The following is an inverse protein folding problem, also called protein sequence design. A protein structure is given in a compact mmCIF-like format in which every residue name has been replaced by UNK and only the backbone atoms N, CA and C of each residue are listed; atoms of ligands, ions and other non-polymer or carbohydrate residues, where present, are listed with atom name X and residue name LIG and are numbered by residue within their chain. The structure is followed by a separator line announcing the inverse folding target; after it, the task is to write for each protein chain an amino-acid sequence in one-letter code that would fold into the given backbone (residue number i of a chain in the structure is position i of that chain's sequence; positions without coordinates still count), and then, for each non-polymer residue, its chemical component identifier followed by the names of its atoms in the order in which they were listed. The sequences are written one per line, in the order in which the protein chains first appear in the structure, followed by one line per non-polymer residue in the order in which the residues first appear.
data_IF_057146195491
#
_entry.id   IF_057146195491
#
_cell.length_a   1.000
_cell.length_b   1.000
_cell.length_c   1.000
_cell.angle_alpha   90.00
_cell.angle_beta   90.00
_cell.angle_gamma   90.00
#
_symmetry.space_group_name_H-M   'P 1'
#
loop_
_entity.id
_entity.type
_entity.pdbx_description
1 polymer ?
#
# COMPACT_ATOMS: atom_id res chain seq x y z
N UNK A 1 7.32 3.72 3.33
CA UNK A 1 6.84 4.77 4.69
C UNK A 1 7.70 4.94 5.44
N UNK A 2 8.50 6.45 5.22
CA UNK A 2 9.59 7.47 5.78
C UNK A 2 8.86 7.42 7.18
N UNK A 3 10.31 7.70 7.91
CA UNK A 3 10.03 8.32 9.38
C UNK A 3 9.88 10.00 8.85
N UNK A 4 8.85 10.91 9.88
CA UNK A 4 8.86 11.98 9.66
C UNK A 4 9.68 12.88 10.86
N UNK A 5 10.23 13.66 10.46
CA UNK A 5 11.29 14.43 11.23
C UNK A 5 10.23 15.62 11.40
N UNK A 6 10.07 16.50 12.34
CA UNK A 6 9.06 17.68 12.93
C UNK A 6 9.08 19.02 12.17
N UNK A 7 10.47 18.82 11.23
CA UNK A 7 10.28 20.50 10.49
C UNK A 7 10.23 20.34 9.17
N UNK A 8 8.98 19.43 8.67
CA UNK A 8 8.14 19.83 7.64
C UNK A 8 7.01 18.53 7.46
N UNK A 9 6.09 18.34 8.34
CA UNK A 9 4.60 17.39 8.42
C UNK A 9 3.96 18.10 7.26
N UNK A 10 3.47 17.43 6.07
CA UNK A 10 2.47 17.68 5.43
C UNK A 10 1.24 17.03 5.42
N UNK A 11 0.44 18.04 6.06
CA UNK A 11 -0.96 17.18 6.37
C UNK A 11 -1.41 16.57 5.27
N UNK A 12 -1.20 17.38 3.79
CA UNK A 12 -2.19 16.91 2.93
C UNK A 12 -1.51 15.06 2.69
N UNK A 13 -0.39 15.20 2.76
CA UNK A 13 0.26 13.89 2.69
C UNK A 13 -0.02 12.87 3.61
N UNK A 14 0.09 13.40 4.67
CA UNK A 14 -0.68 12.35 6.27
C UNK A 14 -2.40 12.02 5.93
N UNK A 15 -3.09 13.01 5.36
CA UNK A 15 -4.72 12.83 4.97
C UNK A 15 -4.57 11.76 3.69
N UNK A 16 -3.84 11.75 2.56
CA UNK A 16 -4.21 10.86 1.65
C UNK A 16 -3.37 9.20 1.61
N UNK A 17 -2.77 9.33 2.70
CA UNK A 17 -2.33 8.02 3.27
C UNK A 17 -2.82 7.30 4.21
N UNK A 18 -3.72 8.26 5.37
CA UNK A 18 -5.34 8.00 6.10
C UNK A 18 -6.18 7.27 5.15
N UNK A 19 -6.31 7.99 3.80
CA UNK A 19 -7.90 7.56 2.93
C UNK A 19 -6.88 6.15 2.57
N UNK A 20 -5.42 6.08 2.16
CA UNK A 20 -5.66 5.21 1.51
C UNK A 20 -5.35 3.91 2.69
N UNK A 21 -5.14 4.08 3.73
CA UNK A 21 -5.37 2.37 4.92
C UNK A 21 -6.57 2.33 4.78
N UNK A 22 -7.47 3.83 4.80
CA UNK A 22 -9.43 3.19 5.16
C UNK A 22 -9.83 2.56 4.10
N UNK A 23 -9.42 2.54 2.80
CA UNK A 23 -9.92 2.33 1.88
C UNK A 23 -9.57 0.66 1.82
N UNK A 24 -8.63 0.52 1.94
CA UNK A 24 -7.74 -0.58 1.69
C UNK A 24 -8.34 -1.63 2.96
N UNK A 25 -8.42 -0.81 4.53
CA UNK A 25 -9.30 -1.87 5.41
C UNK A 25 -11.21 -2.05 4.88
N UNK A 26 -11.56 -0.92 4.79
CA UNK A 26 -13.19 -1.62 3.78
C UNK A 26 -12.65 -2.95 2.47
N UNK A 27 -11.75 -2.10 1.65
CA UNK A 27 -11.80 -3.33 0.89
C UNK A 27 -11.31 -4.50 1.66
N UNK A 28 -10.74 -4.89 1.95
CA UNK A 28 -10.15 -6.19 3.06
C UNK A 28 -11.69 -6.99 3.69
N UNK A 29 -12.28 -6.07 4.61
CA UNK A 29 -13.38 -6.30 5.36
C UNK A 29 -14.09 -6.86 4.19
N UNK A 30 -14.84 -6.21 3.43
CA UNK A 30 -15.72 -7.21 2.09
C UNK A 30 -15.35 -7.72 1.48
N UNK A 31 -14.11 -8.24 1.14
CA UNK A 31 -13.40 -9.45 0.46
C UNK A 31 -14.22 -10.96 1.89
N UNK A 32 -13.56 -10.26 3.29
CA UNK A 32 -13.80 -11.70 3.83
C UNK A 32 -15.33 -11.41 3.94
N UNK A 33 -16.14 -10.57 4.38
CA UNK A 33 -17.65 -10.60 4.34
C UNK A 33 -18.00 -11.38 3.10
N UNK A 34 -17.82 -10.93 1.72
CA UNK A 34 -18.29 -11.57 0.53
C UNK A 34 -17.97 -13.01 0.43
N UNK A 35 -16.77 -13.46 1.07
CA UNK A 35 -16.20 -15.05 0.91
C UNK A 35 -16.70 -15.50 1.95
N UNK A 36 -17.67 -15.24 3.14
CA UNK A 36 -17.75 -16.37 4.68
C UNK A 36 -19.33 -15.74 5.06
N UNK A 37 -19.77 -14.61 4.10
CA UNK A 37 -20.79 -14.29 5.41
C UNK A 37 -22.24 -14.16 4.37
N UNK A 38 -21.97 -12.92 3.63
CA UNK A 38 -23.17 -12.63 2.21
C UNK A 38 -22.83 -12.16 0.79
N UNK A 39 -22.68 -12.55 0.24
CA UNK A 39 -22.78 -11.90 -1.13
C UNK A 39 -23.62 -11.48 -1.74
N UNK A 40 -23.56 -10.09 -1.57
CA UNK A 40 -24.31 -9.03 -1.82
C UNK A 40 -23.76 -8.01 -3.20
N UNK A 41 -24.70 -7.59 -4.18
CA UNK A 41 -23.84 -7.11 -5.53
C UNK A 41 -23.47 -5.99 -5.46
N UNK A 42 -24.11 -4.77 -4.48
CA UNK A 42 -23.70 -3.82 -3.81
C UNK A 42 -22.70 -3.74 -3.29
N UNK A 43 -21.38 -4.79 -2.10
CA UNK A 43 -20.64 -4.75 -1.87
C UNK A 43 -19.72 -5.26 -2.79
N UNK A 44 -19.77 -5.92 -4.02
CA UNK A 44 -18.95 -6.31 -4.86
C UNK A 44 -18.35 -4.97 -5.72
N UNK A 45 -19.33 -4.13 -6.22
CA UNK A 45 -19.63 -3.00 -6.70
C UNK A 45 -18.78 -1.92 -6.07
N UNK A 46 -18.93 -1.55 -4.50
CA UNK A 46 -17.90 -0.79 -4.16
C UNK A 46 -16.53 -1.09 -4.08
N UNK A 47 -16.67 -2.78 -3.93
CA UNK A 47 -14.96 -3.16 -4.15
C UNK A 47 -14.65 -2.28 -5.38
N UNK A 48 -14.81 -3.11 -6.42
CA UNK A 48 -14.74 -2.54 -8.09
C UNK A 48 -14.00 -1.41 -8.32
N UNK A 49 -15.01 -0.27 -7.71
CA UNK A 49 -15.41 1.09 -7.54
C UNK A 49 -14.38 2.34 -6.90
N UNK A 50 -14.68 1.75 -5.25
CA UNK A 50 -13.90 2.56 -4.37
C UNK A 50 -12.55 2.03 -4.07
N UNK A 51 -12.83 0.56 -3.65
CA UNK A 51 -11.80 0.36 -2.55
C UNK A 51 -10.56 -0.20 -3.56
N UNK A 52 -10.87 -0.77 -4.56
CA UNK A 52 -9.59 -1.50 -5.86
C UNK A 52 -8.71 -0.49 -5.71
N UNK A 53 -8.99 0.50 -5.88
CA UNK A 53 -7.90 1.87 -5.98
C UNK A 53 -6.84 1.85 -4.61
N UNK A 54 -6.93 1.53 -3.48
CA UNK A 54 -6.51 1.68 -2.20
C UNK A 54 -5.11 1.39 -2.15
N UNK A 55 -4.66 0.27 -3.08
CA UNK A 55 -3.01 -0.16 -2.96
C UNK A 55 -2.39 0.56 -4.48
N UNK A 56 -3.48 0.87 -5.64
CA UNK A 56 -2.52 1.86 -6.30
C UNK A 56 -2.16 3.52 -5.43
N UNK A 57 -3.27 3.70 -4.50
CA UNK A 57 -2.72 5.56 -4.10
C UNK A 57 -1.51 5.04 -3.03
N UNK A 58 -1.91 3.85 -2.50
CA UNK A 58 -0.58 3.36 -1.50
C UNK A 58 0.77 3.66 -2.12
N UNK A 59 0.69 2.98 -2.81
CA UNK A 59 2.01 2.88 -4.03
C UNK A 59 2.37 4.22 -4.49
N UNK A 60 1.40 5.23 -5.07
CA UNK A 60 1.58 6.45 -5.40
C UNK A 60 1.90 7.00 -4.45
N UNK A 61 1.75 7.61 -3.26
CA UNK A 61 1.75 7.96 -2.48
C UNK A 61 3.41 7.48 -1.59
N UNK A 62 4.00 6.38 -1.79
CA UNK A 62 5.26 6.37 -1.36
C UNK A 62 6.21 6.82 -2.74
N UNK A 63 5.52 6.74 -3.91
CA UNK A 63 6.48 7.12 -4.92
C UNK A 63 6.58 9.38 -4.52
N UNK A 64 5.68 9.25 -4.15
CA UNK A 64 5.52 11.36 -4.06
C UNK A 64 6.61 11.52 -2.82
N UNK A 65 6.45 10.35 -1.49
CA UNK A 65 7.07 10.52 -0.31
C UNK A 65 8.65 10.14 -0.89
N UNK A 66 9.17 9.57 -1.51
CA UNK A 66 10.43 8.63 -2.26
C UNK A 66 10.73 10.21 -2.74
N UNK A 67 10.08 10.96 -3.31
CA UNK A 67 10.41 12.27 -4.39
C UNK A 67 10.82 13.08 -3.63
N UNK A 68 9.99 13.29 -2.53
CA UNK A 68 10.23 14.64 -1.12
C UNK A 68 11.25 14.78 -0.76
N UNK A 69 11.11 13.23 0.21
CA UNK A 69 11.94 13.28 1.60
C UNK A 69 13.26 12.38 1.17
N UNK A 70 13.52 11.58 0.09
CA UNK A 70 14.24 10.43 -0.02
C UNK A 70 14.10 9.08 0.45
N UNK A 71 15.08 8.50 0.70
CA UNK A 71 15.25 7.12 1.29
C UNK A 71 14.41 6.79 2.46
N UNK A 72 13.76 5.74 2.80
CA UNK A 72 13.45 5.61 4.18
C UNK A 72 14.50 5.49 4.93
N UNK A 73 14.99 6.53 6.89
CA UNK A 73 15.44 5.81 7.12
C UNK A 73 15.91 4.05 7.48
N UNK A 74 17.24 3.85 8.41
CA UNK A 74 17.67 2.17 8.24
C UNK A 74 16.59 1.79 9.35
N UNK A 75 15.89 2.50 10.46
CA UNK A 75 14.89 2.15 11.52
C UNK A 75 13.68 1.82 10.81
N UNK A 76 13.25 2.20 9.99
CA UNK A 76 12.11 2.61 9.38
C UNK A 76 11.79 1.63 8.16
N UNK A 77 13.25 1.10 7.82
CA UNK A 77 13.07 -0.14 6.60
C UNK A 77 13.20 -0.85 8.02
N UNK A 78 13.92 -1.57 8.46
CA UNK A 78 13.64 -2.30 9.69
C UNK A 78 12.50 -2.40 10.36
N UNK A 79 11.20 -1.13 10.72
CA UNK A 79 10.04 -1.66 11.45
C UNK A 79 9.55 -2.40 9.96
N UNK A 80 9.55 -2.21 8.77
CA UNK A 80 8.45 -2.79 7.27
C UNK A 80 8.88 -3.79 7.63
N UNK A 81 10.42 -4.18 7.35
CA UNK A 81 10.86 -5.80 7.42
C UNK A 81 10.36 -6.82 8.51
N UNK A 82 10.65 -6.04 9.89
CA UNK A 82 9.80 -6.61 10.35
C UNK A 82 8.25 -7.02 10.58
N UNK A 83 7.72 -5.90 10.70
CA UNK A 83 6.06 -6.02 10.04
C UNK A 83 5.68 -7.06 8.44
N UNK A 84 6.42 -7.26 7.68
CA UNK A 84 6.22 -7.97 6.72
C UNK A 84 6.81 -8.97 7.19
N UNK A 85 7.63 -9.73 7.83
CA UNK A 85 7.67 -11.27 7.88
C UNK A 85 7.18 -11.49 9.34
N UNK A 86 6.72 -10.68 10.05
CA UNK A 86 4.97 -10.66 11.05
C UNK A 86 3.81 -11.64 10.18
N UNK A 87 3.75 -10.40 9.46
CA UNK A 87 2.40 -10.75 8.50
C UNK A 87 2.35 -11.70 7.41
N UNK A 88 3.48 -11.81 7.13
CA UNK A 88 3.71 -13.10 5.91
C UNK A 88 4.11 -14.54 6.79
N UNK A 89 4.25 -14.16 8.12
CA UNK A 89 4.17 -15.87 8.78
C UNK A 89 2.75 -15.44 9.07
N UNK A 90 1.81 -14.95 9.63
CA UNK A 90 0.75 -15.15 9.85
C UNK A 90 -0.34 -15.57 9.18
N UNK A 91 -0.03 -14.84 7.64
CA UNK A 91 -0.75 -15.29 6.70
C UNK A 91 -0.76 -16.86 6.28
N UNK A 92 0.72 -17.36 6.44
CA UNK A 92 0.67 -18.72 5.99
C UNK A 92 0.41 -19.61 7.00
N UNK A 93 0.07 -19.47 8.57
CA UNK A 93 -0.68 -20.06 9.46
C UNK A 93 -1.75 -20.48 8.78
N UNK A 94 -2.81 -19.42 8.10
CA UNK A 94 -3.84 -18.93 8.04
C UNK A 94 -4.66 -19.87 6.93
N UNK A 95 -3.44 -19.75 5.57
CA UNK A 95 -4.00 -19.76 4.65
C UNK A 95 -2.43 -20.42 3.98
N UNK A 96 -2.51 -22.19 4.58
CA UNK A 96 -1.62 -23.05 4.07
C UNK A 96 -1.60 -23.43 2.17
N UNK A 97 -0.83 -22.74 2.18
CA UNK A 97 -0.19 -23.38 0.59
C UNK A 97 -0.64 -21.70 -0.29
N UNK A 98 -0.56 -20.84 -0.03
CA UNK A 98 -1.20 -19.64 -0.64
C UNK A 98 0.51 -18.70 -1.02
N UNK A 99 1.05 -18.70 -1.81
CA UNK A 99 2.46 -18.12 -2.11
C UNK A 99 2.15 -16.71 -2.55
N UNK A 100 1.57 -15.97 -1.51
CA UNK A 100 1.40 -14.47 -1.41
C UNK A 100 1.92 -13.79 -0.58
N UNK A 101 3.26 -12.77 -1.37
CA UNK A 101 4.02 -12.41 -0.56
C UNK A 101 2.87 -10.71 -0.39
N UNK A 102 2.68 -10.57 0.81
CA UNK A 102 2.15 -9.39 1.38
C UNK A 102 3.09 -8.40 1.03
N UNK A 103 2.17 -7.12 0.73
CA UNK A 103 2.77 -5.90 0.14
C UNK A 103 3.79 -5.16 0.17
N UNK A 104 4.45 -5.01 1.66
CA UNK A 104 5.26 -4.81 2.39
C UNK A 104 6.44 -5.69 1.83
N UNK A 105 6.34 -6.46 1.43
CA UNK A 105 7.49 -7.74 1.30
C UNK A 105 7.84 -7.20 -0.10
N UNK A 106 6.84 -7.22 -1.00
CA UNK A 106 7.03 -6.76 -2.53
C UNK A 106 7.56 -5.31 -2.56
N UNK A 107 7.03 -4.44 -1.93
CA UNK A 107 7.57 -2.74 -1.62
C UNK A 107 9.53 -3.14 -1.09
N UNK A 108 9.71 -3.97 -0.10
CA UNK A 108 11.16 -3.71 0.26
C UNK A 108 12.16 -4.40 -0.68
N UNK A 109 11.35 -5.53 -1.89
CA UNK A 109 12.26 -5.95 -3.08
C UNK A 109 12.42 -4.74 -4.06
N UNK A 110 11.77 -3.65 -4.07
CA UNK A 110 12.12 -2.63 -4.71
C UNK A 110 12.86 -1.75 -4.07
N UNK A 111 12.91 -1.84 -3.06
CA UNK A 111 13.90 -0.43 -1.95
C UNK A 111 15.59 -0.54 -2.87
N UNK A 112 16.27 -1.29 -3.65
CA UNK A 112 17.63 -1.27 -4.01
C UNK A 112 17.50 -0.38 -5.14
N UNK A 113 16.21 -0.74 -5.79
CA UNK A 113 15.92 0.13 -7.09
C UNK A 113 15.15 1.43 -6.98
N UNK A 114 14.82 2.00 -5.91
CA UNK A 114 14.24 3.36 -5.55
C UNK A 114 15.15 4.55 -6.32
N UNK A 115 16.82 4.48 -6.70
CA UNK A 115 17.44 5.31 -6.77
C UNK A 115 17.35 5.39 -8.47
N UNK A 116 17.35 4.40 -8.81
CA UNK A 116 16.99 4.24 -10.70
C UNK A 116 15.12 4.76 -10.57
N UNK A 117 14.04 3.99 -10.09
CA UNK A 117 12.53 4.64 -9.66
C UNK A 117 12.82 6.26 -9.74
N UNK A 118 13.60 6.94 -8.68
CA UNK A 118 13.23 8.12 -8.43
C UNK A 118 14.58 9.63 -9.42
N UNK A 119 15.31 8.82 -10.70
CA UNK A 119 15.97 9.04 -11.63
C UNK A 119 15.17 9.32 -12.54
N UNK A 120 14.84 7.74 -13.21
CA UNK A 120 13.94 7.51 -14.47
C UNK A 120 12.74 7.00 -14.02
N UNK A 121 11.76 7.72 -13.44
CA UNK A 121 10.44 7.26 -13.10
C UNK A 121 9.60 6.84 -14.73
N UNK A 122 9.76 7.57 -15.15
CA UNK A 122 9.02 6.84 -16.89
C UNK A 122 9.33 5.65 -17.10
N UNK A 123 10.64 5.35 -17.99
CA UNK A 123 11.66 4.21 -17.57
C UNK A 123 11.01 3.23 -16.55
N UNK A 124 11.38 3.41 -15.47
CA UNK A 124 10.84 2.86 -14.85
C UNK A 124 9.43 2.19 -14.42
N UNK A 125 8.63 2.71 -14.99
CA UNK A 125 7.40 2.53 -15.21
C UNK A 125 7.04 1.16 -16.22
N UNK A 126 7.73 2.07 -17.49
CA UNK A 126 7.75 0.91 -18.48
C UNK A 126 8.12 -0.43 -17.85
N UNK A 127 9.59 -0.05 -17.74
CA UNK A 127 9.76 -1.70 -16.90
C UNK A 127 8.95 -2.53 -16.25
N UNK A 128 8.21 -1.66 -15.29
CA UNK A 128 7.50 -2.25 -14.47
C UNK A 128 6.43 -3.03 -14.92
N UNK A 129 5.75 -2.09 -15.90
CA UNK A 129 4.85 -3.13 -17.13
C UNK A 129 4.74 -3.91 -17.52
N UNK A 130 6.09 -3.72 -18.15
CA UNK A 130 7.18 -4.77 -19.12
C UNK A 130 7.33 -6.62 -18.49
N UNK A 131 7.55 -6.07 -16.92
CA UNK A 131 7.86 -7.30 -15.98
C UNK A 131 6.44 -7.82 -16.09
N UNK A 132 5.24 -7.21 -15.99
CA UNK A 132 4.07 -7.70 -15.19
C UNK A 132 3.56 -8.70 -16.52
N UNK A 133 3.61 -8.18 -17.92
CA UNK A 133 3.32 -8.72 -18.83
C UNK A 133 4.02 -9.95 -19.34
N UNK A 134 5.73 -9.85 -19.27
CA UNK A 134 6.01 -10.93 -20.15
C UNK A 134 6.91 -11.61 -19.06
N UNK A 135 7.28 -11.23 -17.90
CA UNK A 135 7.67 -11.96 -16.73
C UNK A 135 7.41 -11.94 -15.30
N UNK A 136 5.92 -12.30 -14.84
CA UNK A 136 5.16 -12.33 -14.33
C UNK A 136 5.85 -13.15 -13.18
N UNK A 137 5.97 -13.25 -11.67
CA UNK A 137 6.38 -13.90 -11.05
C UNK A 137 5.01 -14.88 -10.46
N UNK A 138 5.68 -16.06 -10.54
CA UNK A 138 4.65 -17.51 -10.43
C UNK A 138 3.63 -17.52 -8.37
N UNK A 139 3.27 -16.22 -8.07
CA UNK A 139 3.11 -15.87 -6.71
C UNK A 139 1.48 -15.11 -7.27
N UNK A 140 0.50 -15.31 -6.07
CA UNK A 140 -0.78 -14.33 -6.26
C UNK A 140 -0.58 -13.04 -5.31
N UNK A 141 -0.61 -12.40 -6.10
CA UNK A 141 -0.90 -10.99 -5.57
C UNK A 141 -0.16 -9.85 -6.33
N UNK A 142 0.40 -9.07 -5.51
CA UNK A 142 0.84 -7.61 -6.27
C UNK A 142 2.08 -8.25 -6.93
N UNK A 143 2.31 -7.58 -7.97
CA UNK A 143 3.80 -7.74 -8.83
C UNK A 143 4.76 -6.52 -8.38
N UNK A 144 5.77 -6.81 -8.40
CA UNK A 144 6.82 -5.87 -8.54
C UNK A 144 7.00 -4.86 -8.88
N UNK A 145 6.61 -5.11 -10.63
CA UNK A 145 6.68 -4.25 -11.62
C UNK A 145 5.17 -3.75 -11.86
N UNK A 146 4.69 -4.16 -11.25
CA UNK A 146 3.15 -3.34 -10.96
C UNK A 146 3.40 -2.32 -9.93
N UNK A 147 3.78 -2.77 -8.95
CA UNK A 147 4.28 -1.62 -7.51
C UNK A 147 5.39 -0.92 -7.81
N UNK A 148 6.35 -1.06 -8.70
CA UNK A 148 7.46 -0.05 -9.55
C UNK A 148 6.89 1.36 -10.24
N UNK A 149 5.41 0.67 -11.32
CA UNK A 149 4.79 1.31 -12.12
C UNK A 149 4.31 2.60 -11.15
N UNK A 150 3.36 2.25 -10.31
CA UNK A 150 2.70 2.77 -9.30
C UNK A 150 3.42 4.20 -8.62
N UNK A 151 4.38 3.27 -7.98
CA UNK A 151 5.71 4.46 -7.08
C UNK A 151 6.48 5.19 -7.77
N UNK A 152 6.48 5.11 -9.27
CA UNK A 152 6.88 5.75 -10.33
C UNK A 152 6.23 6.91 -10.90
N UNK A 153 4.95 6.53 -11.16
CA UNK A 153 4.00 7.64 -10.91
C UNK A 153 3.83 8.43 -9.98
N UNK A 154 4.16 8.34 -9.06
CA UNK A 154 4.03 8.91 -7.90
C UNK A 154 5.28 10.45 -7.57
N UNK A 155 6.61 9.89 -8.37
CA UNK A 155 7.43 10.15 -8.59
C UNK A 155 7.13 11.42 -9.61
N UNK A 156 6.70 11.10 -11.03
CA UNK A 156 6.22 11.65 -12.08
C UNK A 156 5.35 13.23 -11.38
N UNK A 157 4.16 12.40 -11.30
CA UNK A 157 2.94 13.53 -10.09
C UNK A 157 4.13 14.31 -9.16
N UNK A 158 5.16 14.16 -8.42
CA UNK A 158 5.64 15.03 -7.54
C UNK A 158 6.65 16.34 -8.86
N UNK A 159 6.97 15.59 -9.77
CA UNK A 159 7.67 16.78 -10.60
C UNK A 159 6.77 17.51 -11.79
N UNK A 160 5.33 16.98 -11.56
CA UNK A 160 4.47 17.92 -12.56
C UNK A 160 3.74 18.69 -11.72
N UNK A 161 3.57 18.05 -10.26
CA UNK A 161 1.93 18.85 -9.58
C UNK A 161 2.59 19.84 -8.64
N UNK A 162 3.45 20.66 -8.58
CA UNK A 162 3.55 21.50 -7.32
C UNK A 162 3.34 21.68 -6.17
N UNK A 163 1.62 21.06 -6.21
CA UNK A 163 0.92 21.39 -5.33
C UNK A 163 -0.52 20.84 -5.25
N UNK A 164 -1.26 20.60 -7.08
CA UNK A 164 -2.50 20.41 -6.59
C UNK A 164 -3.32 19.21 -5.94
N UNK A 165 -2.34 17.96 -6.33
CA UNK A 165 -2.88 16.74 -5.41
C UNK A 165 -2.50 17.04 -3.78
N UNK A 166 -2.31 17.62 -3.32
CA UNK A 166 -2.12 18.09 -2.29
C UNK A 166 -3.26 19.19 -1.96
N UNK A 167 -3.27 20.14 -2.37
CA UNK A 167 -4.30 20.99 -2.23
C UNK A 167 -5.96 20.36 -2.40
N UNK A 168 -5.85 19.27 -3.06
CA UNK A 168 -6.97 18.40 -2.93
C UNK A 168 -7.42 18.00 -1.49
N UNK A 169 -6.04 17.26 -1.22
CA UNK A 169 -6.04 16.99 0.04
C UNK A 169 -6.75 17.45 1.46
N UNK A 170 -7.01 18.72 1.05
CA UNK A 170 -7.28 19.35 1.73
C UNK A 170 -9.28 19.45 2.27
N UNK A 171 -10.01 18.77 1.31
CA UNK A 171 -11.22 18.32 1.16
C UNK A 171 -11.58 17.04 1.83
N UNK A 172 -10.28 16.29 2.54
CA UNK A 172 -9.92 15.09 2.65
C UNK A 172 -10.50 15.42 4.13
N UNK A 173 -11.31 14.41 5.46
CA UNK A 173 -11.29 14.76 6.22
C UNK A 173 -10.35 14.66 7.32
N UNK A 174 -9.89 15.58 8.40
CA UNK A 174 -9.40 15.79 9.02
C UNK A 174 -8.74 14.70 9.74
N UNK A 175 -9.83 13.69 10.36
CA UNK A 175 -9.56 12.12 11.02
C UNK A 175 -8.46 11.31 10.24
N UNK A 176 -8.31 11.46 8.49
CA UNK A 176 -7.58 10.67 8.17
C UNK A 176 -6.44 10.93 8.35
N UNK A 177 -6.16 12.41 8.45
CA UNK A 177 -4.44 12.99 9.22
C UNK A 177 -4.07 11.84 10.56
N UNK A 178 -5.15 11.41 11.11
CA UNK A 178 -4.76 10.73 12.36
C UNK A 178 -4.30 9.06 12.39
N UNK A 179 -4.85 8.69 11.03
CA UNK A 179 -4.93 7.43 10.65
C UNK A 179 -3.18 7.50 9.61
N UNK A 180 -2.85 8.49 8.76
CA UNK A 180 -2.09 8.64 7.95
C UNK A 180 -0.49 9.19 8.81
N UNK A 181 -0.75 9.68 9.94
CA UNK A 181 0.34 9.66 10.67
C UNK A 181 0.91 8.33 11.25
N UNK A 182 0.48 7.30 11.14
CA UNK A 182 0.80 6.14 11.66
C UNK A 182 0.30 4.58 10.65
N UNK A 183 0.73 5.06 9.46
CA UNK A 183 -0.37 4.01 8.24
C UNK A 183 0.43 2.52 8.56
N UNK A 184 1.35 2.37 8.95
CA UNK A 184 1.96 0.74 9.56
C UNK A 184 1.62 0.23 10.80
N UNK A 185 1.01 1.31 11.76
CA UNK A 185 0.44 0.75 12.64
C UNK A 185 -1.24 -0.02 12.38
N UNK A 186 -1.95 0.84 12.00
CA UNK A 186 -3.31 0.92 10.85
C UNK A 186 -3.33 -0.29 9.84
N UNK A 187 -1.86 -0.59 9.20
CA UNK A 187 -1.68 -1.41 8.00
C UNK A 187 -1.45 -3.12 8.90
N UNK A 188 -0.54 -2.83 10.04
CA UNK A 188 -0.11 -4.32 10.61
C UNK A 188 -1.73 -4.64 11.38
N UNK A 189 -1.86 -3.79 11.67
CA UNK A 189 -3.58 -3.76 13.35
C UNK A 189 -4.68 -4.62 12.24
N UNK A 190 -4.86 -3.86 11.30
CA UNK A 190 -6.17 -4.42 10.52
C UNK A 190 -5.97 -5.29 9.85
N UNK A 191 -4.99 -6.04 9.41
CA UNK A 191 -4.79 -7.15 8.87
C UNK A 191 -4.21 -7.90 10.32
N UNK A 192 -4.12 -8.21 11.37
CA UNK A 192 -4.05 -8.58 12.19
C UNK A 192 -5.29 -9.15 12.82
N UNK A 193 -6.03 -8.54 12.77
CA UNK A 193 -7.78 -8.50 13.50
C UNK A 193 -8.08 -9.45 12.12
N UNK A 194 -8.11 -8.64 10.86
CA UNK A 194 -8.62 -10.03 9.76
C UNK A 194 -8.28 -11.13 10.06
N UNK A 195 -7.39 -11.44 10.19
CA UNK A 195 -6.36 -12.95 10.05
C UNK A 195 -7.25 -13.49 10.95
N UNK A 196 -7.14 -12.64 12.55
CA UNK A 196 -7.79 -13.54 13.69
C UNK A 196 -9.22 -13.90 14.07
N UNK A 197 -10.00 -12.72 12.65
CA UNK A 197 -11.35 -12.94 12.36
C UNK A 197 -11.41 -14.32 11.77
N UNK A 198 -11.02 -14.45 10.27
CA UNK A 198 -11.14 -15.08 9.52
C UNK A 198 -10.91 -16.39 9.91
N UNK A 199 -9.54 -17.03 10.72
CA UNK A 199 -9.28 -18.08 11.87
C UNK A 199 -10.36 -18.12 12.57
N UNK A 200 -11.19 -17.31 12.90
CA UNK A 200 -12.44 -17.47 14.04
C UNK A 200 -13.67 -17.70 13.12
N UNK A 201 -13.76 -17.20 12.56
CA UNK A 201 -14.76 -18.12 11.20
C UNK A 201 -14.78 -19.37 10.72
N UNK A 202 -13.38 -19.59 10.44
CA UNK A 202 -13.14 -21.27 9.65
C UNK A 202 -12.97 -22.39 10.68
N UNK A 203 -12.88 -21.80 12.24
CA UNK A 203 -12.90 -23.08 12.71
C UNK A 203 -14.25 -23.12 13.68
N UNK A 204 -15.65 -22.83 13.18
CA UNK A 204 -16.66 -22.84 13.19
C UNK A 204 -17.20 -23.79 12.13
#
# INVERSE_FOLDING_TARGET
MLEVTAQQRDSGLDRLRGLAIILMVIDHVLVVVLANVASEPWMEAIRLTLTRLSMPLFMILSGLLLARRGYPSRKRILQILVAAALLNLLLNQVEVGLVTPEILAVWLTLLPFFPLIARYPVEAAGLGILQLRNLPIAWDGYQPGEAAAFIALGVVLNRISDSALLRHAIAIPRWCEAVGRRPLLWYVGHLTILVAAGAAITNL
#
